data_IF_099416579636
#
_entry.id   IF_099416579636
#
_cell.length_a   1.000
_cell.length_b   1.000
_cell.length_c   1.000
_cell.angle_alpha   90.00
_cell.angle_beta   90.00
_cell.angle_gamma   90.00
#
_symmetry.space_group_name_H-M   'P 1'
#
loop_
_entity.id
_entity.type
_entity.pdbx_description
1 polymer ?
#
# COMPACT_ATOMS: atom_id res chain seq x y z
N UNK A 1 4.92 -5.47 21.21
CA UNK A 1 5.11 -5.29 19.64
C UNK A 1 6.62 -5.56 19.93
N UNK A 2 7.40 -6.64 20.56
CA UNK A 2 8.58 -6.77 20.79
C UNK A 2 9.63 -6.78 19.78
N UNK A 3 10.07 -6.06 18.88
CA UNK A 3 11.50 -6.52 17.96
C UNK A 3 10.99 -6.56 16.61
N UNK A 4 9.56 -5.98 16.23
CA UNK A 4 9.13 -6.06 14.70
C UNK A 4 8.63 -4.73 14.61
N UNK A 5 9.08 -4.09 13.50
CA UNK A 5 8.60 -2.63 12.86
C UNK A 5 7.63 -2.15 13.24
N UNK A 6 6.77 -1.80 13.12
CA UNK A 6 5.51 -1.00 13.21
C UNK A 6 5.12 -0.30 12.16
N UNK A 7 4.02 -1.49 11.20
CA UNK A 7 3.81 -1.16 9.92
C UNK A 7 2.91 0.53 9.85
N UNK A 8 3.12 1.10 8.87
CA UNK A 8 3.00 2.73 8.78
C UNK A 8 1.22 2.13 7.80
N UNK A 9 0.66 3.11 7.73
CA UNK A 9 -0.38 2.99 6.63
C UNK A 9 -0.96 4.49 6.14
N UNK A 10 -1.36 3.69 5.16
CA UNK A 10 -1.48 5.22 3.69
C UNK A 10 -3.04 5.69 3.81
N UNK A 11 -3.74 4.65 3.61
CA UNK A 11 -5.61 4.82 4.13
C UNK A 11 -5.82 4.70 5.49
N UNK A 12 -5.92 5.81 6.45
CA UNK A 12 -6.78 5.74 7.29
C UNK A 12 -7.82 5.48 6.89
N UNK A 13 -8.63 4.96 7.73
CA UNK A 13 -10.49 4.75 7.66
C UNK A 13 -11.08 5.36 7.49
N UNK A 14 -11.11 6.82 7.09
CA UNK A 14 -12.39 7.85 6.98
C UNK A 14 -11.81 8.48 5.48
N UNK A 15 -11.08 7.89 4.69
CA UNK A 15 -10.90 8.34 3.34
C UNK A 15 -11.43 7.45 2.89
N UNK A 16 -12.36 7.56 2.05
CA UNK A 16 -12.63 6.37 0.86
C UNK A 16 -11.96 6.29 -0.50
N UNK A 17 -11.48 5.01 -0.59
CA UNK A 17 -10.03 4.82 -1.92
C UNK A 17 -10.56 5.38 -2.95
N UNK A 18 -11.72 5.89 -3.32
CA UNK A 18 -12.06 6.64 -4.87
C UNK A 18 -11.93 8.10 -4.47
N UNK A 19 -11.51 8.67 -3.32
CA UNK A 19 -11.80 10.21 -3.11
C UNK A 19 -10.09 10.49 -2.32
N UNK A 20 -9.34 8.85 -2.45
CA UNK A 20 -7.99 9.44 -1.72
C UNK A 20 -6.54 10.26 -2.21
N UNK A 21 -6.31 11.18 -1.74
CA UNK A 21 -5.05 11.71 -2.78
C UNK A 21 -3.99 11.57 -1.61
N UNK A 22 -2.80 10.83 -2.44
CA UNK A 22 -1.99 10.98 -2.19
C UNK A 22 -1.07 11.89 -1.81
N UNK A 23 -0.20 11.90 -0.30
CA UNK A 23 0.62 13.01 -0.01
C UNK A 23 2.04 12.61 -0.15
N UNK A 24 2.66 13.93 -0.21
CA UNK A 24 4.15 14.23 -0.16
C UNK A 24 4.48 12.93 0.90
N UNK A 25 4.01 12.74 2.02
CA UNK A 25 4.33 12.26 3.04
C UNK A 25 4.26 10.48 2.27
N UNK A 26 3.20 9.98 2.44
CA UNK A 26 2.48 9.15 1.45
C UNK A 26 3.73 8.50 0.61
N UNK A 27 4.30 9.19 -0.62
CA UNK A 27 5.50 9.01 -1.40
C UNK A 27 6.92 8.82 -0.61
N UNK A 28 6.86 9.05 0.37
CA UNK A 28 7.80 9.31 0.91
C UNK A 28 7.90 7.45 1.87
N UNK A 29 6.56 7.42 2.15
CA UNK A 29 6.46 6.09 2.64
C UNK A 29 6.86 5.20 1.87
N UNK A 30 5.92 4.92 0.75
CA UNK A 30 6.34 4.43 -0.87
C UNK A 30 7.67 3.85 -1.23
N UNK A 31 8.55 5.44 -1.34
CA UNK A 31 10.11 4.81 -1.59
C UNK A 31 10.29 4.18 -0.74
N UNK A 32 10.50 4.50 0.71
CA UNK A 32 11.53 3.94 1.77
C UNK A 32 10.82 2.30 2.17
N UNK A 33 9.72 2.07 1.63
CA UNK A 33 8.83 0.73 2.05
C UNK A 33 9.95 -0.36 1.36
N UNK A 34 10.64 -1.75 2.46
CA UNK A 34 10.81 -2.42 1.72
C UNK A 34 9.80 -3.46 1.03
N UNK A 35 8.64 -3.65 2.01
CA UNK A 35 7.53 -4.33 1.26
C UNK A 35 6.48 -4.09 1.63
N UNK A 36 5.10 -3.37 0.97
CA UNK A 36 4.12 -3.36 0.50
C UNK A 36 2.61 -4.38 0.30
N UNK A 37 1.88 -4.06 1.27
CA UNK A 37 0.78 -5.18 0.76
C UNK A 37 -0.43 -3.92 0.76
N UNK A 38 -1.03 -4.90 -0.18
CA UNK A 38 -2.26 -3.84 -0.58
C UNK A 38 -3.86 -4.61 -1.52
N UNK A 39 -4.49 -4.44 -1.52
CA UNK A 39 -5.47 -5.10 -1.63
C UNK A 39 -5.51 -5.61 -2.86
N UNK A 40 -6.04 -4.68 -3.76
CA UNK A 40 -5.44 -4.62 -5.31
C UNK A 40 -6.00 -3.47 -6.22
N UNK A 41 -5.53 -3.71 -7.28
CA UNK A 41 -5.66 -2.12 -8.25
C UNK A 41 -6.99 -1.70 -8.83
N UNK A 42 -7.97 -2.77 -8.74
CA UNK A 42 -9.50 -2.19 -8.95
C UNK A 42 -9.77 -1.47 -7.69
N UNK A 43 -9.63 -1.89 -6.32
CA UNK A 43 -10.33 -1.26 -5.26
C UNK A 43 -9.27 0.31 -5.51
N UNK A 44 -7.42 0.32 -5.14
CA UNK A 44 -6.97 1.02 -5.21
C UNK A 44 -6.37 1.86 -6.20
N UNK A 45 -6.88 2.41 -6.98
CA UNK A 45 -6.27 2.65 -8.47
C UNK A 45 -5.31 3.55 -8.47
N UNK A 46 -5.70 4.87 -6.71
CA UNK A 46 -4.73 6.25 -7.16
C UNK A 46 -3.45 5.15 -6.63
N UNK A 47 -2.92 3.92 -6.32
CA UNK A 47 -1.68 3.31 -5.93
C UNK A 47 -1.11 2.91 -7.21
N UNK A 48 -1.62 2.52 -7.87
CA UNK A 48 -1.24 2.19 -9.68
C UNK A 48 -0.02 2.42 -9.87
N UNK A 49 0.32 3.85 -10.31
CA UNK A 49 1.48 4.87 -10.92
C UNK A 49 2.48 4.76 -9.68
N UNK A 50 1.73 5.03 -8.58
CA UNK A 50 2.99 5.17 -7.66
C UNK A 50 3.73 3.93 -6.78
N UNK A 51 3.16 2.88 -7.15
CA UNK A 51 3.55 1.41 -7.43
C UNK A 51 4.62 1.08 -8.48
N UNK A 52 4.20 1.19 -9.39
CA UNK A 52 5.06 1.52 -10.47
C UNK A 52 6.38 2.18 -10.78
N UNK A 53 6.01 3.62 -10.01
CA UNK A 53 6.81 4.50 -10.34
C UNK A 53 7.79 5.36 -9.35
N UNK A 54 7.36 5.32 -7.52
CA UNK A 54 8.04 5.36 -6.39
C UNK A 54 8.24 4.31 -5.40
N UNK A 55 7.37 2.97 -5.58
CA UNK A 55 7.83 1.91 -5.07
C UNK A 55 8.51 0.77 -5.69
N UNK A 56 9.77 1.23 -6.51
CA UNK A 56 10.29 0.26 -7.33
C UNK A 56 11.04 -0.44 -6.42
N UNK A 57 11.88 -0.27 -5.51
CA UNK A 57 12.45 -1.38 -4.07
C UNK A 57 11.87 -2.18 -3.71
N UNK A 58 10.35 -1.74 -3.15
CA UNK A 58 9.65 -2.17 -2.34
C UNK A 58 9.07 -3.81 -3.39
N UNK A 59 9.10 -5.26 -2.37
CA UNK A 59 8.15 -6.11 -2.56
C UNK A 59 6.87 -5.90 -2.30
N UNK A 60 6.18 -5.76 -3.56
CA UNK A 60 4.64 -6.24 -3.80
C UNK A 60 3.57 -7.20 -3.50
N UNK A 61 2.87 -7.00 -2.85
CA UNK A 61 2.11 -8.37 -2.39
C UNK A 61 0.64 -7.56 -2.37
N UNK A 62 -0.20 -8.44 -3.53
CA UNK A 62 -1.44 -8.05 -3.94
C UNK A 62 -2.30 -8.84 -2.57
N UNK A 63 -3.21 -8.59 -2.23
CA UNK A 63 -4.15 -9.30 -0.80
C UNK A 63 -5.11 -10.48 -1.86
N UNK A 64 -5.76 -9.57 -2.69
CA UNK A 64 -6.44 -10.37 -3.87
C UNK A 64 -6.35 -11.53 -4.45
N UNK A 65 -5.25 -11.53 -4.88
CA UNK A 65 -4.57 -12.84 -5.42
C UNK A 65 -3.57 -13.94 -4.80
N UNK A 66 -3.44 -13.34 -3.07
CA UNK A 66 -3.30 -14.94 -2.56
C UNK A 66 -3.90 -16.00 -2.14
N UNK A 67 -3.43 -17.09 -2.65
CA UNK A 67 -4.27 -18.15 -2.24
C UNK A 67 -4.14 -18.71 -0.81
N UNK A 68 -5.29 -18.52 -0.12
CA UNK A 68 -5.45 -18.72 1.16
C UNK A 68 -6.20 -17.94 1.83
N UNK A 69 -6.42 -16.58 1.23
CA UNK A 69 -7.12 -15.50 2.13
C UNK A 69 -8.73 -15.89 2.04
N UNK A 70 -9.30 -16.51 3.08
CA UNK A 70 -11.19 -16.75 2.89
C UNK A 70 -11.81 -15.54 2.67
N UNK A 71 -12.57 -15.35 1.44
CA UNK A 71 -13.87 -14.22 1.96
C UNK A 71 -14.50 -14.87 2.86
#
# INVERSE_FOLDING_TARGET
MDGFGKPDLIVDGYSSPHGFALKPSHAKMLQEADIIFYVGEDLENFLEKPLKTIAKKAEKIELKEIKGLKN
#
